data_IF_768854446201
#
_entry.id   IF_768854446201
#
_cell.length_a   1.000
_cell.length_b   1.000
_cell.length_c   1.000
_cell.angle_alpha   90.00
_cell.angle_beta   90.00
_cell.angle_gamma   90.00
#
_symmetry.space_group_name_H-M   'P 1'
#
loop_
_entity.id
_entity.type
_entity.pdbx_description
1 polymer ?
#
# COMPACT_ATOMS: atom_id res chain seq x y z
N UNK A 1 13.09 -10.31 -21.11
CA UNK A 1 11.96 -10.70 -20.82
C UNK A 1 11.76 -9.57 -19.14
N UNK A 2 10.78 -8.73 -19.35
CA UNK A 2 10.17 -7.90 -17.61
C UNK A 2 9.67 -8.63 -17.05
N UNK A 3 9.52 -8.69 -16.24
CA UNK A 3 8.48 -9.23 -15.24
C UNK A 3 6.81 -8.31 -15.59
N UNK A 4 5.69 -8.99 -15.35
CA UNK A 4 4.18 -8.74 -15.70
C UNK A 4 3.61 -7.42 -15.25
N UNK A 5 4.33 -7.16 -14.04
CA UNK A 5 3.63 -5.54 -13.81
C UNK A 5 4.93 -4.41 -13.82
N UNK A 6 6.17 -4.85 -14.50
CA UNK A 6 6.50 -3.96 -14.86
C UNK A 6 6.53 -2.84 -16.19
N UNK A 7 6.44 -1.51 -16.19
CA UNK A 7 5.94 -0.99 -17.63
C UNK A 7 7.14 -1.02 -18.34
N UNK A 8 8.18 -1.78 -18.37
CA UNK A 8 9.13 -1.87 -19.59
C UNK A 8 8.58 -2.71 -20.61
N UNK A 9 8.73 -2.32 -21.22
CA UNK A 9 8.94 -2.80 -22.56
C UNK A 9 9.51 -4.02 -22.84
N UNK A 10 9.32 -5.66 -23.84
CA UNK A 10 10.27 -5.77 -24.21
C UNK A 10 11.07 -5.50 -25.01
N UNK A 11 12.46 -5.31 -24.51
CA UNK A 11 13.53 -4.92 -25.46
C UNK A 11 14.02 -6.41 -25.97
N UNK A 12 14.21 -6.47 -27.49
CA UNK A 12 15.25 -7.16 -28.37
C UNK A 12 15.97 -6.54 -29.20
N UNK A 13 17.62 -7.15 -28.48
CA UNK A 13 18.61 -6.34 -28.96
C UNK A 13 19.18 -7.47 -29.60
N UNK A 14 19.71 -7.33 -30.78
CA UNK A 14 20.05 -8.07 -32.18
C UNK A 14 21.52 -7.74 -31.93
N UNK A 15 22.52 -6.80 -31.29
CA UNK A 15 23.84 -6.51 -30.81
C UNK A 15 24.28 -7.18 -29.58
N UNK A 16 25.23 -7.95 -29.75
CA UNK A 16 26.09 -8.48 -28.68
C UNK A 16 27.08 -7.13 -27.84
N UNK A 17 27.42 -6.88 -26.54
CA UNK A 17 26.28 -7.31 -25.60
C UNK A 17 24.64 -6.29 -25.69
N UNK A 18 23.73 -7.94 -25.18
CA UNK A 18 22.69 -6.80 -24.57
C UNK A 18 22.60 -6.74 -23.58
N UNK A 19 22.50 -5.03 -23.70
CA UNK A 19 22.43 -4.48 -22.45
C UNK A 19 20.95 -3.88 -21.97
N UNK A 20 20.83 -4.34 -20.91
CA UNK A 20 19.58 -3.90 -20.08
C UNK A 20 19.85 -2.72 -19.14
N UNK A 21 19.02 -1.14 -19.06
CA UNK A 21 19.18 -0.88 -18.30
C UNK A 21 18.28 0.10 -17.88
N UNK A 22 17.73 -0.03 -16.09
CA UNK A 22 16.74 0.65 -15.64
C UNK A 22 16.73 1.74 -15.22
N UNK A 23 16.75 2.93 -15.80
CA UNK A 23 17.18 4.15 -14.90
C UNK A 23 16.48 4.72 -13.50
N UNK A 24 15.41 4.33 -13.54
CA UNK A 24 14.54 4.64 -12.21
C UNK A 24 13.73 2.89 -12.05
N UNK A 25 13.77 2.95 -11.30
CA UNK A 25 13.41 1.39 -10.82
C UNK A 25 12.06 2.00 -9.86
N UNK A 26 10.71 1.08 -9.90
CA UNK A 26 9.73 0.89 -10.09
C UNK A 26 9.52 -0.13 -9.50
N UNK A 27 8.54 -0.33 -8.02
CA UNK A 27 7.87 -1.21 -7.52
C UNK A 27 7.69 -2.93 -8.16
N UNK A 28 6.67 -2.15 -9.47
CA UNK A 28 6.48 -3.03 -11.05
C UNK A 28 7.93 -3.54 -11.12
N UNK A 29 8.89 -3.28 -11.05
CA UNK A 29 10.33 -4.04 -11.75
C UNK A 29 10.46 -5.19 -10.60
N UNK A 30 10.34 -5.63 -9.70
CA UNK A 30 10.52 -6.19 -8.94
C UNK A 30 9.88 -7.70 -9.62
N UNK A 31 10.84 -8.98 -9.22
CA UNK A 31 10.53 -9.96 -9.85
C UNK A 31 11.30 -10.70 -10.72
N UNK A 32 10.86 -12.05 -11.85
CA UNK A 32 11.90 -12.42 -12.00
C UNK A 32 11.88 -12.29 -13.85
N UNK A 33 13.65 -11.57 -14.24
CA UNK A 33 13.36 -10.99 -15.36
C UNK A 33 14.93 -11.92 -16.25
N UNK A 34 14.19 -12.07 -17.41
CA UNK A 34 14.84 -13.14 -18.09
C UNK A 34 15.43 -12.78 -19.21
N UNK A 35 16.75 -13.33 -19.62
CA UNK A 35 17.45 -12.81 -21.09
C UNK A 35 17.21 -14.29 -21.70
N UNK A 36 16.69 -14.24 -22.62
CA UNK A 36 16.69 -15.48 -23.82
C UNK A 36 17.48 -15.50 -25.25
N UNK A 37 18.43 -16.32 -25.64
CA UNK A 37 18.89 -16.76 -26.82
C UNK A 37 18.14 -16.94 -27.80
N UNK A 38 17.46 -16.67 -28.71
CA UNK A 38 16.78 -16.99 -29.81
C UNK A 38 17.62 -17.28 -31.11
N UNK A 39 17.53 -18.46 -31.67
CA UNK A 39 17.76 -18.76 -33.13
C UNK A 39 16.79 -19.44 -34.19
N UNK A 40 16.55 -18.34 -34.97
CA UNK A 40 15.11 -18.77 -35.61
C UNK A 40 14.04 -18.37 -35.16
N UNK A 41 12.91 -19.82 -34.54
CA UNK A 41 12.45 -20.31 -33.61
C UNK A 41 12.53 -21.01 -32.75
N UNK A 42 13.67 -21.64 -31.92
CA UNK A 42 14.64 -22.09 -31.31
C UNK A 42 15.42 -21.32 -30.41
N UNK A 43 15.03 -21.50 -28.93
CA UNK A 43 15.71 -21.05 -28.05
C UNK A 43 16.64 -21.61 -27.85
N UNK A 44 17.98 -21.38 -27.62
CA UNK A 44 19.35 -21.84 -27.35
C UNK A 44 19.82 -21.57 -25.95
N UNK A 45 19.63 -20.88 -25.07
CA UNK A 45 19.86 -20.70 -23.77
C UNK A 45 18.92 -19.15 -23.40
N UNK A 46 18.99 -19.23 -22.18
CA UNK A 46 18.55 -18.52 -20.92
C UNK A 46 19.09 -18.09 -19.66
N UNK A 47 19.07 -16.82 -19.03
CA UNK A 47 19.44 -16.61 -18.11
C UNK A 47 18.04 -15.97 -16.79
N UNK A 48 17.71 -16.01 -15.66
CA UNK A 48 16.90 -15.86 -15.14
C UNK A 48 17.66 -15.29 -13.80
N UNK A 49 17.35 -13.69 -13.80
CA UNK A 49 17.66 -12.85 -12.82
C UNK A 49 16.87 -12.12 -12.28
N UNK A 50 16.61 -12.38 -10.42
CA UNK A 50 15.66 -11.88 -9.57
C UNK A 50 15.60 -10.45 -9.14
N UNK A 51 14.95 -9.22 -9.57
CA UNK A 51 15.65 -8.59 -9.06
C UNK A 51 14.33 -7.97 -7.75
N UNK A 52 14.91 -7.65 -6.84
CA UNK A 52 14.29 -7.55 -5.09
C UNK A 52 14.57 -6.18 -5.05
N UNK A 53 13.17 -5.21 -4.55
CA UNK A 53 13.33 -3.98 -4.44
C UNK A 53 12.61 -3.43 -2.90
N UNK A 54 13.55 -2.87 -2.44
CA UNK A 54 13.20 -3.09 -1.07
C UNK A 54 12.89 -1.16 -0.96
N UNK A 55 11.29 -1.50 -0.12
CA UNK A 55 10.70 -0.65 0.20
C UNK A 55 11.67 0.66 0.91
N UNK A 56 11.29 1.66 0.58
CA UNK A 56 12.42 2.34 1.53
C UNK A 56 11.00 3.68 1.34
N UNK A 57 10.97 3.14 3.35
CA UNK A 57 9.90 4.36 3.96
C UNK A 57 10.40 5.32 4.22
N UNK A 58 9.91 6.07 3.39
CA UNK A 58 10.32 7.72 3.68
C UNK A 58 10.03 8.19 4.48
N UNK A 59 10.56 9.22 5.50
CA UNK A 59 9.96 9.98 6.63
C UNK A 59 9.00 10.65 6.12
N UNK A 60 8.47 11.28 5.55
CA UNK A 60 7.15 11.32 5.08
C UNK A 60 6.41 10.68 5.25
N UNK A 61 6.16 9.48 4.63
CA UNK A 61 5.50 8.69 4.74
C UNK A 61 4.76 8.21 6.32
N UNK A 62 5.80 8.38 6.97
CA UNK A 62 5.66 7.65 8.77
C UNK A 62 5.18 9.22 9.37
N UNK A 63 5.60 10.38 9.01
CA UNK A 63 4.58 11.54 9.62
C UNK A 63 3.37 11.29 9.20
N UNK A 64 2.60 10.76 7.88
CA UNK A 64 1.24 10.99 7.53
C UNK A 64 1.05 9.87 8.01
N UNK A 65 1.26 8.57 8.06
CA UNK A 65 1.13 7.25 8.91
C UNK A 65 0.95 7.98 10.46
N UNK A 66 1.53 8.56 11.25
CA UNK A 66 1.25 9.05 12.90
C UNK A 66 0.63 9.51 12.64
N UNK A 67 0.58 11.02 11.62
CA UNK A 67 -0.51 12.07 11.76
C UNK A 67 -2.13 11.24 11.82
N UNK A 68 -2.33 10.44 11.13
CA UNK A 68 -3.90 10.19 10.64
C UNK A 68 -3.94 9.14 11.65
N UNK A 69 -3.39 8.16 12.34
CA UNK A 69 -3.43 7.38 13.84
C UNK A 69 -3.85 8.59 14.77
N UNK A 70 -3.20 9.82 15.23
CA UNK A 70 -3.42 10.67 15.75
C UNK A 70 -4.97 10.99 16.01
N UNK A 71 -5.11 11.52 15.06
CA UNK A 71 -6.38 11.95 14.37
C UNK A 71 -7.75 10.69 14.70
N UNK A 72 -7.37 9.60 14.19
CA UNK A 72 -8.52 8.68 14.06
C UNK A 72 -8.63 8.49 15.69
N UNK A 73 -7.75 8.63 16.86
CA UNK A 73 -7.66 8.18 17.62
C UNK A 73 -7.97 8.80 19.00
N UNK A 74 -8.00 10.39 18.72
CA UNK A 74 -8.37 11.79 19.14
C UNK A 74 -10.81 11.26 18.56
N UNK A 75 -10.59 11.20 17.53
CA UNK A 75 -12.14 10.90 17.02
C UNK A 75 -12.92 10.26 17.99
N UNK A 76 -12.13 8.63 18.21
CA UNK A 76 -13.07 7.70 18.45
C UNK A 76 -12.73 8.37 20.45
N UNK A 77 -12.37 8.89 21.22
CA UNK A 77 -12.06 9.27 22.21
C UNK A 77 -13.44 10.19 22.55
N UNK A 78 -13.27 11.50 21.65
CA UNK A 78 -14.36 12.21 21.18
C UNK A 78 -15.57 11.75 20.89
N UNK A 79 -16.04 10.98 20.07
CA UNK A 79 -17.04 9.69 19.91
C UNK A 79 -17.74 9.05 21.44
N UNK A 80 -16.49 8.11 22.27
CA UNK A 80 -16.96 8.04 23.38
C UNK A 80 -17.30 8.83 24.42
N UNK A 81 -16.97 9.83 24.64
CA UNK A 81 -17.33 10.87 25.60
C UNK A 81 -18.45 11.52 25.25
N UNK A 82 -18.92 11.59 24.10
CA UNK A 82 -20.39 12.40 23.41
C UNK A 82 -21.45 10.90 23.78
N UNK A 83 -20.96 9.73 23.41
CA UNK A 83 -22.00 8.80 23.84
C UNK A 83 -22.00 8.75 25.15
N UNK A 84 -21.09 8.67 25.86
CA UNK A 84 -21.04 8.23 27.53
C UNK A 84 -22.17 9.23 28.05
N UNK A 85 -21.51 11.06 27.80
CA UNK A 85 -22.26 11.66 27.85
C UNK A 85 -23.91 11.57 27.69
N UNK A 86 -24.38 11.16 26.30
CA UNK A 86 -25.88 11.22 26.32
C UNK A 86 -26.15 10.19 26.83
N UNK A 87 -25.77 9.18 27.10
CA UNK A 87 -26.73 7.83 27.30
C UNK A 87 -26.37 8.38 28.98
N UNK A 88 -25.47 9.14 30.20
CA UNK A 88 -25.76 9.65 31.45
C UNK A 88 -26.63 10.71 31.05
N UNK A 89 -26.81 11.55 30.63
CA UNK A 89 -28.01 12.61 30.39
C UNK A 89 -29.76 12.07 29.65
N UNK A 90 -29.44 11.19 29.28
CA UNK A 90 -30.60 10.09 28.86
C UNK A 90 -30.96 9.22 30.37
N UNK A 91 -30.11 8.56 31.23
CA UNK A 91 -30.34 8.02 32.41
C UNK A 91 -30.69 9.22 33.59
N UNK A 92 -30.99 10.13 33.49
CA UNK A 92 -30.92 11.49 34.77
C UNK A 92 -32.62 12.16 34.24
N UNK A 93 -33.19 12.14 33.20
CA UNK A 93 -34.71 13.14 33.22
C UNK A 93 -35.91 11.98 32.97
N UNK A 94 -35.87 10.70 33.57
CA UNK A 94 -36.81 9.52 33.66
C UNK A 94 -36.88 9.09 35.17
N UNK A 95 -36.56 10.12 36.22
CA UNK A 95 -36.97 9.54 37.70
C UNK A 95 -38.08 10.72 38.35
N UNK A 96 -38.01 12.03 37.46
CA UNK A 96 -39.12 12.61 38.46
C UNK A 96 -40.18 13.78 37.45
N UNK A 97 -40.69 12.89 36.75
CA UNK A 97 -41.96 13.31 36.39
C UNK A 97 -43.72 12.47 36.40
N UNK A 98 -43.25 12.19 38.10
CA UNK A 98 -44.80 11.64 38.70
C UNK A 98 -45.83 12.62 38.47
N UNK A 99 -46.77 12.79 37.74
CA UNK A 99 -47.93 14.19 37.95
C UNK A 99 -49.17 13.66 38.90
N UNK A 100 -49.56 14.24 39.67
CA UNK A 100 -50.27 13.53 40.68
C UNK A 100 -51.57 12.55 40.28
N UNK A 101 -52.12 12.26 41.08
CA UNK A 101 -54.12 11.63 41.27
C UNK A 101 -54.39 11.99 42.66
N UNK A 102 -55.77 12.80 42.55
CA UNK A 102 -56.59 12.87 43.46
C UNK A 102 -56.80 11.93 44.50
#
# INVERSE_FOLDING_TARGET
IPPEQSALQLLTSDREPALLNIPEVGTGDSGKWRCELWQRSARLTYAVIALKIEPKLSVWMLIIICSVTVIVLLLLVLVFILCHRRQRKMRHPRHRLCHCKN
#
